data_IF_568001523581
#
_entry.id   IF_568001523581
#
_cell.length_a   1.000
_cell.length_b   1.000
_cell.length_c   1.000
_cell.angle_alpha   90.00
_cell.angle_beta   90.00
_cell.angle_gamma   90.00
#
_symmetry.space_group_name_H-M   'P 1'
#
loop_
_entity.id
_entity.type
_entity.pdbx_description
1 polymer ?
#
# COMPACT_ATOMS: atom_id res chain seq x y z
N UNK A 1 28.09 43.37 48.51
CA UNK A 1 27.04 44.38 48.94
C UNK A 1 25.78 43.54 49.18
N UNK A 2 25.52 43.31 50.15
CA UNK A 2 24.02 41.87 50.39
C UNK A 2 22.92 43.01 50.10
N UNK A 3 22.20 41.72 50.39
CA UNK A 3 20.26 41.46 50.63
C UNK A 3 19.58 40.45 49.58
N UNK A 4 19.99 39.36 50.46
CA UNK A 4 18.86 38.51 51.38
C UNK A 4 17.16 38.69 51.14
N UNK A 5 16.70 38.18 50.60
CA UNK A 5 15.32 37.82 51.10
C UNK A 5 14.26 35.95 50.98
N UNK A 6 14.33 35.68 52.05
CA UNK A 6 13.83 34.35 52.30
C UNK A 6 12.26 34.83 51.65
N UNK A 7 11.62 33.96 51.49
CA UNK A 7 10.23 33.56 51.87
C UNK A 7 9.89 31.90 51.92
N UNK A 8 9.53 31.24 52.95
CA UNK A 8 8.96 30.18 53.43
C UNK A 8 7.59 30.53 53.53
N UNK A 9 6.87 29.42 52.83
CA UNK A 9 5.56 28.94 52.87
C UNK A 9 4.82 27.33 52.80
N UNK A 10 5.11 26.81 53.68
CA UNK A 10 4.02 25.75 54.58
C UNK A 10 2.95 24.87 53.48
N UNK A 11 3.45 23.43 54.25
CA UNK A 11 2.50 23.02 54.09
C UNK A 11 1.34 23.21 53.78
N UNK A 12 -0.09 22.45 52.84
CA UNK A 12 -1.29 22.29 53.80
C UNK A 12 -1.56 20.35 53.04
N UNK A 13 -1.25 19.54 53.48
CA UNK A 13 -1.69 18.26 53.52
C UNK A 13 -3.14 18.21 53.53
N UNK A 14 -3.91 18.32 52.69
CA UNK A 14 -5.49 18.08 52.69
C UNK A 14 -5.58 16.59 52.29
N UNK A 15 -5.70 15.69 53.18
CA UNK A 15 -6.80 14.52 52.60
C UNK A 15 -7.92 14.84 52.98
N UNK A 16 -8.18 14.48 51.46
CA UNK A 16 -9.72 14.11 51.06
C UNK A 16 -10.05 12.76 50.54
N UNK A 17 -9.91 11.77 51.39
CA UNK A 17 -10.75 10.37 51.21
C UNK A 17 -12.31 10.51 50.54
N UNK A 18 -12.01 10.80 49.09
CA UNK A 18 -13.34 10.03 48.15
C UNK A 18 -13.49 9.00 48.62
N UNK A 19 -14.25 8.03 48.85
CA UNK A 19 -14.69 6.61 48.51
C UNK A 19 -15.73 6.69 47.52
N UNK A 20 -15.23 6.44 46.55
CA UNK A 20 -16.09 6.58 45.27
C UNK A 20 -16.83 4.91 45.53
N UNK A 21 -18.04 4.39 46.19
CA UNK A 21 -18.36 3.50 45.69
C UNK A 21 -18.55 2.67 44.53
N UNK A 22 -18.07 1.93 43.46
CA UNK A 22 -17.91 1.37 42.71
C UNK A 22 -19.66 1.43 42.38
N UNK A 23 -20.18 1.52 41.07
CA UNK A 23 -21.77 1.16 40.60
C UNK A 23 -21.08 0.64 39.25
N UNK A 24 -20.96 -0.86 38.99
CA UNK A 24 -20.81 -1.20 37.68
C UNK A 24 -21.95 -1.02 36.63
N UNK A 25 -21.67 -0.07 35.89
CA UNK A 25 -23.27 0.13 34.91
C UNK A 25 -22.50 -1.50 33.89
N UNK A 26 -23.49 -1.95 33.79
CA UNK A 26 -24.15 -3.15 32.85
C UNK A 26 -23.99 -2.85 31.67
N UNK A 27 -22.56 -3.93 30.71
CA UNK A 27 -23.15 -4.55 30.34
C UNK A 27 -24.68 -4.55 29.20
N UNK A 28 -24.93 -3.27 28.77
CA UNK A 28 -25.92 -3.62 27.83
C UNK A 28 -25.45 -2.49 26.51
N UNK A 29 -25.00 -3.04 25.55
CA UNK A 29 -25.13 -2.82 24.03
C UNK A 29 -23.96 -3.86 23.53
N UNK A 30 -24.27 -4.71 23.67
CA UNK A 30 -23.56 -5.41 22.08
C UNK A 30 -23.87 -5.50 21.35
N UNK A 31 -23.10 -4.19 20.76
CA UNK A 31 -23.24 -3.87 19.64
C UNK A 31 -22.09 -4.69 18.73
N UNK A 32 -22.41 -6.15 18.58
CA UNK A 32 -21.18 -6.86 18.05
C UNK A 32 -21.76 -6.35 16.47
N UNK A 33 -20.59 -5.33 15.89
CA UNK A 33 -20.36 -4.83 14.65
C UNK A 33 -19.82 -5.92 13.98
N UNK A 34 -20.69 -6.94 13.22
CA UNK A 34 -20.58 -7.83 12.70
C UNK A 34 -20.17 -7.12 11.11
N UNK A 35 -19.20 -7.26 11.32
CA UNK A 35 -18.21 -6.42 9.64
C UNK A 35 -18.32 -7.64 8.85
N UNK A 36 -20.01 -8.10 8.53
CA UNK A 36 -19.81 -9.51 7.46
C UNK A 36 -19.66 -8.95 6.20
N UNK A 37 -18.71 -7.85 5.64
CA UNK A 37 -18.17 -7.50 4.69
C UNK A 37 -18.06 -8.99 3.92
N UNK A 38 -19.32 -9.05 3.20
CA UNK A 38 -19.12 -9.96 1.80
C UNK A 38 -18.02 -9.53 0.62
N UNK A 39 -16.68 -10.52 1.26
CA UNK A 39 -16.05 -9.37 0.43
C UNK A 39 -16.57 -10.58 -1.35
N UNK A 40 -16.73 -8.83 -2.30
CA UNK A 40 -17.03 -8.92 -3.53
C UNK A 40 -15.92 -9.69 -4.30
N UNK A 41 -16.36 -10.47 -4.82
CA UNK A 41 -15.24 -11.60 -5.83
C UNK A 41 -14.46 -10.55 -6.64
N UNK A 42 -13.09 -10.59 -7.19
CA UNK A 42 -12.46 -9.63 -7.62
C UNK A 42 -12.53 -9.52 -9.08
N UNK A 43 -12.38 -8.80 -9.71
CA UNK A 43 -13.00 -9.20 -11.55
C UNK A 43 -12.09 -9.70 -11.82
N UNK A 44 -11.80 -10.26 -12.92
CA UNK A 44 -10.61 -10.27 -13.82
C UNK A 44 -10.03 -9.85 -14.85
N UNK A 45 -8.77 -9.53 -14.97
CA UNK A 45 -8.29 -8.45 -15.67
C UNK A 45 -9.21 -7.98 -16.91
N UNK A 46 -9.10 -8.85 -18.04
CA UNK A 46 -10.14 -8.83 -18.99
C UNK A 46 -11.76 -7.65 -18.70
N UNK A 47 -12.36 -8.20 -17.49
CA UNK A 47 -13.45 -7.15 -16.86
C UNK A 47 -13.03 -5.87 -16.23
N UNK A 48 -11.74 -5.85 -15.64
CA UNK A 48 -11.22 -4.70 -14.82
C UNK A 48 -10.99 -3.72 -16.29
N UNK A 49 -9.96 -3.94 -17.16
CA UNK A 49 -9.38 -3.42 -18.50
C UNK A 49 -11.09 -2.94 -19.50
N UNK A 50 -12.13 -3.91 -19.61
CA UNK A 50 -13.80 -3.45 -19.83
C UNK A 50 -13.96 -2.10 -19.52
N UNK A 51 -13.81 -2.70 -17.72
CA UNK A 51 -15.10 -1.68 -16.99
C UNK A 51 -14.20 -0.37 -17.10
N UNK A 52 -12.83 -0.17 -17.06
CA UNK A 52 -11.90 0.87 -16.60
C UNK A 52 -12.10 1.67 -17.69
N UNK A 53 -11.93 1.33 -19.14
CA UNK A 53 -12.04 1.67 -20.52
C UNK A 53 -13.43 2.36 -20.77
N UNK A 54 -13.86 2.03 -19.86
CA UNK A 54 -15.59 2.49 -20.52
C UNK A 54 -16.20 3.46 -19.36
N UNK A 55 -14.74 4.00 -18.35
CA UNK A 55 -15.70 4.76 -17.92
C UNK A 55 -15.33 6.63 -18.53
N UNK A 56 -15.98 7.32 -17.45
CA UNK A 56 -16.35 8.58 -17.92
C UNK A 56 -15.07 9.81 -18.38
N UNK A 57 -14.97 10.41 -19.19
CA UNK A 57 -13.50 10.89 -19.05
C UNK A 57 -13.50 11.87 -17.51
N UNK A 58 -14.14 12.38 -17.24
CA UNK A 58 -14.93 13.32 -15.92
C UNK A 58 -14.38 12.64 -14.88
N UNK A 59 -14.95 10.96 -14.98
CA UNK A 59 -14.13 10.40 -13.92
C UNK A 59 -12.43 9.93 -13.89
N UNK A 60 -12.48 9.64 -15.01
CA UNK A 60 -11.01 9.29 -15.15
C UNK A 60 -10.27 10.91 -14.89
N UNK A 61 -10.50 11.96 -15.37
CA UNK A 61 -9.96 13.65 -14.89
C UNK A 61 -9.68 13.67 -13.01
N UNK A 62 -11.11 13.20 -12.93
CA UNK A 62 -11.06 13.15 -11.28
C UNK A 62 -10.38 12.53 -10.31
N UNK A 63 -9.92 11.08 -10.81
CA UNK A 63 -8.96 10.31 -10.31
C UNK A 63 -7.90 10.82 -10.87
N UNK A 64 -7.27 11.32 -11.85
CA UNK A 64 -6.04 11.43 -12.49
C UNK A 64 -5.68 12.89 -11.78
N UNK A 65 -6.76 13.91 -11.39
CA UNK A 65 -6.38 15.21 -10.11
C UNK A 65 -6.16 14.18 -8.65
N UNK A 66 -7.25 13.53 -8.27
CA UNK A 66 -6.74 12.36 -6.66
C UNK A 66 -5.48 12.14 -6.96
N UNK A 67 -4.80 11.24 -7.77
CA UNK A 67 -3.97 10.57 -7.41
C UNK A 67 -2.50 11.36 -7.67
N UNK A 68 -2.55 12.66 -8.24
CA UNK A 68 -1.50 13.36 -8.34
C UNK A 68 -1.51 14.38 -7.33
N UNK A 69 -2.32 14.67 -7.18
CA UNK A 69 -2.63 15.20 -5.32
C UNK A 69 -1.99 13.85 -4.42
N UNK A 70 -2.22 13.70 -3.97
CA UNK A 70 -2.46 12.27 -3.10
C UNK A 70 -1.96 11.20 -2.96
N UNK A 71 -1.32 10.20 -4.32
CA UNK A 71 -1.22 9.09 -4.46
C UNK A 71 0.26 8.97 -4.47
N UNK A 72 0.61 7.85 -3.79
CA UNK A 72 2.33 7.48 -3.93
C UNK A 72 2.73 6.68 -5.05
N UNK A 73 3.85 7.08 -5.87
CA UNK A 73 3.56 6.34 -7.52
C UNK A 73 5.42 5.57 -6.83
N UNK A 74 5.38 4.03 -7.11
CA UNK A 74 6.22 3.76 -6.41
C UNK A 74 6.59 1.94 -6.86
N UNK A 75 8.00 1.94 -6.84
CA UNK A 75 8.09 0.10 -6.83
C UNK A 75 8.86 -0.66 -6.05
N UNK A 76 8.02 -1.70 -6.25
CA UNK A 76 8.43 -2.67 -5.30
C UNK A 76 10.07 -3.91 -5.68
N UNK A 77 10.76 -3.26 -4.79
CA UNK A 77 12.42 -4.11 -5.36
C UNK A 77 11.87 -5.81 -4.46
N UNK A 78 11.43 -5.94 -3.35
CA UNK A 78 11.80 -6.96 -2.63
C UNK A 78 11.59 -8.32 -3.40
N UNK A 79 11.10 -8.54 -4.45
CA UNK A 79 11.42 -10.05 -5.10
C UNK A 79 12.65 -10.20 -5.83
N UNK A 80 13.67 -9.06 -5.68
CA UNK A 80 14.99 -9.49 -5.96
C UNK A 80 15.83 -9.64 -5.72
N UNK A 81 15.83 -9.43 -4.62
CA UNK A 81 17.02 -10.09 -3.70
C UNK A 81 17.59 -11.76 -3.50
N UNK A 82 16.33 -12.34 -3.92
CA UNK A 82 16.90 -14.21 -4.06
C UNK A 82 17.57 -14.41 -5.27
N UNK A 83 17.25 -13.21 -6.40
CA UNK A 83 18.13 -13.75 -7.86
C UNK A 83 19.74 -13.45 -7.70
N UNK A 84 20.14 -12.32 -7.11
CA UNK A 84 21.70 -12.06 -6.71
C UNK A 84 22.31 -13.20 -6.31
N UNK A 85 22.01 -14.06 -5.17
CA UNK A 85 22.50 -15.02 -4.80
C UNK A 85 22.64 -15.98 -5.79
N UNK A 86 22.28 -16.38 -7.14
CA UNK A 86 22.30 -17.37 -7.45
C UNK A 86 22.88 -17.01 -8.92
N UNK A 87 23.80 -15.67 -8.57
CA UNK A 87 24.91 -15.06 -9.73
C UNK A 87 25.88 -15.64 -9.87
N UNK A 88 26.63 -16.21 -8.37
CA UNK A 88 27.69 -16.65 -8.50
C UNK A 88 27.87 -17.60 -8.70
N UNK A 89 26.92 -18.23 -8.81
CA UNK A 89 27.33 -20.27 -9.24
C UNK A 89 27.09 -20.46 -10.51
N UNK A 90 28.15 -20.70 -11.65
CA UNK A 90 28.55 -20.82 -12.66
C UNK A 90 27.84 -20.43 -13.91
N UNK A 91 28.54 -20.34 -14.72
CA UNK A 91 28.35 -20.46 -16.66
C UNK A 91 26.68 -20.39 -17.21
N UNK A 92 25.69 -19.89 -16.53
CA UNK A 92 24.76 -19.55 -16.62
C UNK A 92 25.01 -18.39 -17.27
N UNK A 93 24.58 -18.21 -18.97
CA UNK A 93 23.78 -16.85 -19.26
C UNK A 93 22.67 -16.77 -18.95
N UNK A 94 22.52 -15.78 -16.93
CA UNK A 94 21.34 -15.58 -16.66
C UNK A 94 20.49 -14.38 -17.35
N UNK A 95 19.42 -14.87 -17.58
CA UNK A 95 18.37 -12.91 -17.87
C UNK A 95 18.64 -12.65 -16.82
N UNK A 96 18.94 -11.11 -16.47
CA UNK A 96 19.03 -10.32 -15.75
C UNK A 96 17.14 -10.70 -14.49
N UNK A 97 18.11 -10.41 -13.56
CA UNK A 97 16.60 -10.12 -12.78
C UNK A 97 16.03 -9.70 -12.57
N UNK A 98 14.07 -10.09 -12.67
CA UNK A 98 13.18 -9.25 -12.78
C UNK A 98 12.93 -8.07 -12.96
N UNK A 99 12.47 -6.81 -13.57
CA UNK A 99 12.46 -5.39 -13.10
C UNK A 99 11.82 -5.38 -12.21
N UNK A 100 11.98 -4.38 -11.10
CA UNK A 100 11.12 -3.91 -9.76
C UNK A 100 9.58 -4.00 -10.37
N UNK A 101 8.54 -4.16 -9.26
CA UNK A 101 7.10 -4.23 -10.08
C UNK A 101 6.29 -2.78 -9.71
N UNK A 102 5.98 -1.95 -10.48
CA UNK A 102 4.94 -0.98 -9.84
C UNK A 102 3.99 -0.76 -9.54
N UNK A 103 4.11 -0.22 -8.39
CA UNK A 103 2.08 0.04 -7.31
C UNK A 103 2.23 1.48 -7.50
N UNK A 104 0.85 1.21 -7.08
CA UNK A 104 0.40 2.99 -6.76
C UNK A 104 -0.32 2.72 -5.67
N UNK A 105 0.20 3.59 -5.02
CA UNK A 105 -1.01 4.14 -3.34
C UNK A 105 -1.80 4.83 -3.21
N UNK A 106 -2.91 5.02 -2.28
CA UNK A 106 -3.42 5.90 -1.80
C UNK A 106 -4.04 5.81 -0.53
N UNK A 107 -3.51 6.63 0.11
CA UNK A 107 -4.03 7.11 1.83
C UNK A 107 -4.56 8.13 2.11
N UNK A 108 -5.81 8.19 3.01
CA UNK A 108 -6.63 9.43 3.38
C UNK A 108 -7.34 9.03 4.65
N UNK A 109 -7.97 9.86 5.01
CA UNK A 109 -8.93 10.02 5.75
C UNK A 109 -10.39 9.71 5.30
N UNK A 110 -10.68 10.09 4.43
CA UNK A 110 -11.76 10.39 3.84
C UNK A 110 -12.79 9.24 3.37
N UNK A 111 -13.01 8.31 4.14
CA UNK A 111 -13.80 7.16 3.60
C UNK A 111 -14.64 7.08 2.31
N UNK A 112 -15.51 7.74 2.44
CA UNK A 112 -16.26 7.35 1.20
C UNK A 112 -15.67 7.27 -0.01
N UNK A 113 -14.30 8.71 -0.25
CA UNK A 113 -13.64 8.72 -1.55
C UNK A 113 -12.76 7.98 -1.65
N UNK A 114 -12.04 7.00 -0.67
CA UNK A 114 -11.46 5.73 -0.45
C UNK A 114 -12.22 4.43 -0.68
N UNK A 115 -13.61 4.38 -0.67
CA UNK A 115 -14.50 3.56 -1.49
C UNK A 115 -15.16 3.69 -2.72
N UNK A 116 -15.25 4.94 -2.98
CA UNK A 116 -15.07 5.31 -4.79
C UNK A 116 -14.20 4.83 -5.01
N UNK A 117 -12.91 5.04 -4.94
CA UNK A 117 -11.74 4.73 -5.87
C UNK A 117 -11.36 3.25 -5.22
N UNK A 118 -11.38 2.77 -4.23
CA UNK A 118 -11.97 1.27 -4.05
C UNK A 118 -12.86 1.10 -5.26
N UNK A 119 -13.99 0.94 -5.32
CA UNK A 119 -14.91 0.42 -6.39
C UNK A 119 -14.17 0.36 -7.97
N UNK A 120 -13.48 1.55 -8.35
CA UNK A 120 -13.39 2.58 -9.54
C UNK A 120 -11.66 1.40 -9.88
N UNK A 121 -10.96 0.82 -9.00
CA UNK A 121 -9.72 0.51 -9.50
C UNK A 121 -9.84 -1.25 -8.78
N UNK A 122 -11.43 -1.46 -8.44
CA UNK A 122 -11.26 -2.97 -8.06
C UNK A 122 -10.52 -3.41 -7.31
N UNK A 123 -10.04 -2.63 -6.30
CA UNK A 123 -9.26 -3.07 -4.79
C UNK A 123 -9.83 -3.36 -3.86
N UNK A 124 -9.64 -3.59 -2.80
CA UNK A 124 -9.92 -3.33 -1.08
C UNK A 124 -9.76 -2.58 -0.92
N UNK A 125 -10.18 -1.63 -0.14
CA UNK A 125 -9.70 -0.39 1.24
C UNK A 125 -9.68 -1.20 2.25
N UNK A 126 -8.33 -0.75 2.42
CA UNK A 126 -7.85 -1.57 3.94
C UNK A 126 -8.02 -0.37 4.70
N UNK A 127 -8.67 -0.15 6.41
CA UNK A 127 -8.57 1.02 7.16
C UNK A 127 -7.15 -0.12 7.84
N UNK A 128 -6.13 1.30 8.39
CA UNK A 128 -4.71 1.74 8.68
C UNK A 128 -4.98 1.15 10.49
N UNK A 129 -4.23 0.39 11.02
CA UNK A 129 -4.02 0.43 12.37
C UNK A 129 -3.40 1.31 13.00
N UNK A 130 -2.63 2.15 12.03
CA UNK A 130 -2.05 3.37 12.61
C UNK A 130 -2.80 4.33 12.47
N UNK A 131 -3.08 5.30 13.37
CA UNK A 131 -3.92 6.51 13.71
C UNK A 131 -3.18 7.61 13.58
N UNK A 132 -3.66 8.57 12.95
CA UNK A 132 -3.50 10.47 12.73
C UNK A 132 -3.19 10.90 14.15
N UNK A 133 -1.84 11.85 14.09
CA UNK A 133 -1.66 12.86 15.47
C UNK A 133 -3.45 13.27 16.27
N UNK A 134 -4.29 13.50 14.74
CA UNK A 134 -5.55 13.72 15.25
C UNK A 134 -6.48 12.34 15.92
N UNK A 135 -5.82 11.61 16.04
CA UNK A 135 -6.58 10.38 16.27
C UNK A 135 -7.37 9.97 15.33
N UNK A 136 -7.42 10.45 13.87
CA UNK A 136 -8.22 9.50 13.05
C UNK A 136 -7.63 8.32 12.24
N UNK A 137 -8.73 7.71 12.10
CA UNK A 137 -8.44 6.77 11.24
C UNK A 137 -7.82 6.92 9.26
N UNK A 138 -7.43 5.69 8.74
CA UNK A 138 -6.17 5.66 7.51
C UNK A 138 -6.95 4.65 6.93
N UNK A 139 -7.57 4.84 5.61
CA UNK A 139 -7.93 4.06 4.61
C UNK A 139 -6.78 3.86 4.25
N UNK A 140 -6.52 2.85 3.45
CA UNK A 140 -5.40 2.46 2.42
C UNK A 140 -6.23 1.89 0.82
N UNK A 141 -5.99 2.09 -0.22
CA UNK A 141 -5.98 1.48 -1.69
C UNK A 141 -4.92 1.10 -2.12
N UNK A 142 -4.05 -0.19 -2.48
CA UNK A 142 -2.83 -0.44 -3.63
C UNK A 142 -3.30 -0.87 -4.52
N UNK A 143 -3.05 -0.41 -5.45
CA UNK A 143 -2.72 -1.67 -6.27
C UNK A 143 -1.26 -2.00 -6.73
N UNK A 144 -1.25 -3.20 -7.05
CA UNK A 144 0.60 -3.95 -7.09
C UNK A 144 0.01 -5.07 -8.42
N UNK A 145 -0.90 -5.17 -9.34
CA UNK A 145 -1.06 -5.85 -10.39
C UNK A 145 0.38 -4.92 -11.38
N UNK A 146 0.67 -5.36 -11.88
CA UNK A 146 1.78 -4.67 -12.78
C UNK A 146 0.62 -4.32 -14.49
N UNK A 147 0.01 -4.66 -14.83
CA UNK A 147 -1.56 -5.06 -15.91
C UNK A 147 -1.95 -4.00 -15.09
N UNK A 148 -2.93 -4.22 -13.62
CA UNK A 148 -3.77 -3.02 -13.61
C UNK A 148 -3.27 -1.73 -13.39
N UNK A 149 -1.85 -1.61 -13.03
CA UNK A 149 -0.87 -0.36 -12.87
C UNK A 149 -1.06 -0.22 -14.20
N UNK A 150 -0.56 -0.21 -15.26
CA UNK A 150 -0.08 -0.10 -16.80
C UNK A 150 -1.52 0.82 -17.21
N UNK A 151 -2.61 -0.10 -17.39
CA UNK A 151 -4.28 -0.08 -17.58
C UNK A 151 -4.36 1.46 -16.69
N UNK A 152 -4.17 1.63 -15.64
CA UNK A 152 -4.64 2.83 -15.20
C UNK A 152 -3.64 4.02 -15.03
N UNK A 153 -2.42 3.42 -15.47
CA UNK A 153 -1.47 5.19 -15.56
C UNK A 153 -1.29 5.08 -16.73
N UNK A 154 -1.63 4.50 -18.18
CA UNK A 154 -2.22 4.95 -19.66
C UNK A 154 -3.34 6.12 -19.56
N UNK A 155 -4.56 5.43 -18.84
CA UNK A 155 -5.46 6.28 -18.66
C UNK A 155 -5.67 7.53 -18.03
N UNK A 156 -4.99 7.89 -17.11
CA UNK A 156 -4.82 9.11 -16.29
C UNK A 156 -3.84 10.04 -17.08
N UNK A 157 -2.96 9.47 -17.34
CA UNK A 157 -1.62 10.40 -18.03
C UNK A 157 -1.88 11.52 -18.95
N UNK A 158 -3.21 10.86 -19.69
CA UNK A 158 -3.56 12.56 -20.28
C UNK A 158 -4.15 13.74 -20.03
N UNK A 159 -4.61 13.87 -18.18
CA UNK A 159 -5.03 14.55 -17.20
C UNK A 159 -3.78 15.12 -16.20
N UNK A 160 -3.05 14.18 -16.39
CA UNK A 160 -2.15 14.72 -15.07
C UNK A 160 -1.12 15.66 -15.57
N UNK A 161 -0.86 16.71 -15.10
CA UNK A 161 -0.34 18.41 -15.43
C UNK A 161 0.71 18.18 -15.09
N UNK A 162 1.36 18.05 -13.94
CA UNK A 162 2.23 17.78 -13.16
C UNK A 162 3.50 17.33 -13.90
N UNK A 163 4.70 17.99 -14.18
CA UNK A 163 5.71 16.79 -14.87
C UNK A 163 6.80 16.53 -14.25
N UNK A 164 6.73 16.57 -12.82
CA UNK A 164 7.46 15.41 -11.49
C UNK A 164 6.45 14.23 -11.49
N UNK A 165 4.64 14.10 -11.96
CA UNK A 165 4.01 13.30 -11.58
C UNK A 165 4.31 12.56 -13.41
N UNK A 166 4.16 13.07 -13.88
CA UNK A 166 4.63 12.45 -15.72
C UNK A 166 5.65 12.06 -15.69
N UNK A 167 6.95 12.41 -14.95
CA UNK A 167 7.71 11.31 -15.35
C UNK A 167 8.23 10.80 -14.34
N UNK A 168 7.42 10.59 -13.42
CA UNK A 168 7.40 9.08 -12.20
C UNK A 168 6.21 7.96 -13.18
N UNK A 169 5.33 8.48 -13.74
CA UNK A 169 4.23 7.84 -14.72
C UNK A 169 4.93 7.54 -15.63
N UNK A 170 5.73 8.02 -16.32
CA UNK A 170 7.06 7.54 -17.56
C UNK A 170 7.44 6.57 -17.29
N UNK A 171 8.32 6.34 -16.14
CA UNK A 171 9.46 5.57 -15.25
C UNK A 171 8.38 4.00 -15.15
N UNK A 172 7.08 4.38 -14.25
CA UNK A 172 6.43 3.33 -14.15
C UNK A 172 5.86 2.26 -15.23
N UNK A 173 6.09 3.20 -16.33
CA UNK A 173 5.02 2.62 -17.48
C UNK A 173 6.41 1.64 -18.31
N UNK A 174 7.45 2.33 -18.17
CA UNK A 174 8.86 1.58 -19.14
C UNK A 174 8.79 0.58 -18.23
N UNK A 175 8.59 0.24 -16.44
CA UNK A 175 8.94 -0.73 -15.75
C UNK A 175 7.89 -2.01 -16.25
N UNK A 176 6.74 -1.32 -16.58
CA UNK A 176 6.23 -2.26 -17.17
C UNK A 176 5.97 -3.26 -18.49
N UNK A 177 6.92 -2.44 -19.42
CA UNK A 177 7.53 -2.76 -20.53
C UNK A 177 8.57 -3.51 -20.72
N UNK A 178 9.43 -3.36 -19.96
CA UNK A 178 10.82 -4.07 -19.70
C UNK A 178 10.23 -5.41 -18.77
N UNK A 179 9.60 -5.57 -17.83
CA UNK A 179 8.93 -6.62 -17.46
C UNK A 179 8.11 -7.39 -18.47
N UNK A 180 7.45 -7.10 -19.70
CA UNK A 180 7.08 -7.93 -20.81
C UNK A 180 7.84 -8.35 -21.34
N UNK A 181 9.07 -7.32 -21.87
CA UNK A 181 10.39 -7.77 -22.53
C UNK A 181 10.92 -8.86 -22.14
N UNK A 182 10.97 -8.91 -20.62
CA UNK A 182 11.82 -9.97 -19.40
C UNK A 182 10.83 -11.15 -19.87
N UNK A 183 9.81 -11.27 -19.87
CA UNK A 183 9.02 -12.62 -19.96
C UNK A 183 8.77 -13.18 -21.02
N UNK A 184 9.24 -12.19 -22.02
CA UNK A 184 9.05 -12.92 -23.58
C UNK A 184 10.66 -13.78 -23.77
N UNK A 185 11.53 -13.19 -23.08
CA UNK A 185 12.99 -13.76 -23.01
C UNK A 185 12.92 -14.71 -22.15
N UNK A 186 12.00 -15.31 -21.60
CA UNK A 186 11.86 -16.65 -20.64
C UNK A 186 12.24 -15.96 -19.43
N UNK A 187 12.30 -15.11 -18.81
CA UNK A 187 12.67 -14.67 -17.72
C UNK A 187 11.59 -15.32 -16.47
N UNK A 188 10.49 -15.93 -16.80
CA UNK A 188 9.76 -16.41 -16.36
C UNK A 188 10.14 -17.83 -16.24
N UNK A 189 10.41 -18.82 -17.07
CA UNK A 189 10.89 -20.29 -16.70
C UNK A 189 12.38 -20.09 -16.23
N UNK A 190 13.03 -19.28 -16.36
CA UNK A 190 14.35 -18.87 -15.42
C UNK A 190 13.82 -18.97 -13.85
N UNK A 191 13.05 -17.90 -13.70
CA UNK A 191 12.48 -17.45 -12.43
C UNK A 191 12.28 -19.04 -11.62
N UNK A 192 11.03 -19.41 -12.55
CA UNK A 192 10.98 -20.95 -11.71
C UNK A 192 12.27 -22.46 -11.24
N UNK A 193 12.89 -22.22 -12.36
CA UNK A 193 14.02 -22.92 -11.99
C UNK A 193 14.87 -22.27 -10.66
N UNK A 194 14.91 -21.63 -10.82
CA UNK A 194 15.81 -20.78 -9.36
C UNK A 194 15.21 -21.29 -7.98
N UNK A 195 13.68 -20.87 -8.18
CA UNK A 195 12.88 -21.46 -7.14
C UNK A 195 13.00 -22.77 -6.42
N UNK A 196 13.49 -23.62 -7.31
CA UNK A 196 13.01 -24.97 -7.63
C UNK A 196 14.16 -25.57 -6.84
N UNK A 197 15.59 -24.89 -7.55
CA UNK A 197 16.96 -24.65 -6.78
C UNK A 197 17.05 -24.68 -5.46
N UNK A 198 16.53 -23.64 -5.33
CA UNK A 198 17.16 -22.80 -3.46
C UNK A 198 16.17 -23.54 -2.52
N UNK A 199 14.83 -24.20 -3.31
CA UNK A 199 13.66 -24.99 -2.43
C UNK A 199 14.96 -26.48 -2.07
N UNK A 200 15.21 -26.27 -3.40
CA UNK A 200 15.86 -28.15 -2.86
C UNK A 200 17.41 -28.01 -1.76
N UNK A 201 18.16 -26.61 -2.16
CA UNK A 201 19.29 -26.38 -1.26
C UNK A 201 18.54 -26.51 -0.07
N UNK A 202 17.29 -25.55 0.50
CA UNK A 202 16.91 -25.55 1.85
C UNK A 202 16.86 -26.58 2.26
N UNK A 203 16.10 -27.52 1.45
CA UNK A 203 15.66 -29.04 2.06
C UNK A 203 16.92 -30.15 2.29
N UNK A 204 18.28 -29.89 1.62
CA UNK A 204 19.16 -30.91 1.97
C UNK A 204 20.00 -30.08 3.35
N UNK A 205 19.93 -28.51 3.62
CA UNK A 205 20.58 -28.31 5.09
C UNK A 205 19.89 -28.18 6.12
N UNK A 206 18.77 -29.16 6.28
CA UNK A 206 17.71 -29.58 7.02
C UNK A 206 17.64 -30.79 7.39
N UNK A 207 18.50 -31.43 6.62
CA UNK A 207 18.56 -33.09 6.88
C UNK A 207 20.17 -33.20 7.99
#
# INVERSE_FOLDING_TARGET
MNTNTNNNGKNLDIDLLFIVEETPVSSLLGIETQSNAQEKPKKTLEEFENMFSNLDNVVIAWLAGLLQGEAYFGTDSRKRGKFQISLEDSNYTSPSPPPPAPFIKLEMIEQDIMTKVGELLDESVNEQNRRTVAGNKVYRVTVFSRKKVKIVLEAIKPYVIGEKTNTKIQLLLGLCVQHEQWVDEGGRVYAAKLANKASQIAKKNKT
#
